data_IF_159585685067
#
_entry.id   IF_159585685067
#
_cell.length_a   1.000
_cell.length_b   1.000
_cell.length_c   1.000
_cell.angle_alpha   90.00
_cell.angle_beta   90.00
_cell.angle_gamma   90.00
#
_symmetry.space_group_name_H-M   'P 1'
#
loop_
_entity.id
_entity.type
_entity.pdbx_description
1 polymer ?
#
# COMPACT_ATOMS: atom_id res chain seq x y z
N UNK A 1 75.59 -12.64 -28.39
CA UNK A 1 74.91 -14.24 -27.88
C UNK A 1 74.52 -14.17 -26.58
N UNK A 2 72.92 -14.15 -26.86
CA UNK A 2 72.37 -14.93 -25.93
C UNK A 2 70.96 -14.65 -25.43
N UNK A 3 70.32 -15.45 -26.14
CA UNK A 3 68.75 -15.05 -26.11
C UNK A 3 68.08 -15.49 -25.17
N UNK A 4 67.57 -14.07 -24.28
CA UNK A 4 66.62 -14.61 -23.01
C UNK A 4 64.75 -15.09 -23.64
N UNK A 5 64.24 -16.13 -23.98
CA UNK A 5 63.51 -16.53 -24.15
C UNK A 5 62.11 -15.90 -23.26
N UNK A 6 61.50 -15.56 -23.52
CA UNK A 6 60.35 -15.28 -22.82
C UNK A 6 59.09 -16.62 -22.47
N UNK A 7 58.89 -17.08 -21.28
CA UNK A 7 57.47 -18.00 -21.23
C UNK A 7 56.87 -17.81 -21.05
N UNK A 8 55.77 -17.38 -21.72
CA UNK A 8 53.69 -17.37 -21.40
C UNK A 8 53.52 -18.40 -20.78
N UNK A 9 52.88 -18.65 -19.55
CA UNK A 9 51.33 -19.36 -18.87
C UNK A 9 50.76 -19.74 -19.64
N UNK A 10 50.27 -20.71 -20.60
CA UNK A 10 49.09 -20.64 -21.31
C UNK A 10 47.73 -20.99 -20.03
N UNK A 11 47.11 -19.93 -20.20
CA UNK A 11 45.51 -20.25 -19.20
C UNK A 11 44.64 -21.45 -19.66
N UNK A 12 44.30 -22.10 -19.92
CA UNK A 12 43.05 -23.17 -19.59
C UNK A 12 41.76 -22.77 -19.36
N UNK A 13 41.30 -22.02 -19.99
CA UNK A 13 40.18 -22.16 -19.90
C UNK A 13 39.22 -23.19 -19.90
N UNK A 14 38.51 -23.94 -18.61
CA UNK A 14 37.33 -24.89 -18.64
C UNK A 14 36.38 -24.16 -18.48
N UNK A 15 35.42 -24.51 -19.43
CA UNK A 15 34.10 -24.37 -19.29
C UNK A 15 33.02 -25.35 -18.99
N UNK A 16 33.13 -25.36 -17.65
CA UNK A 16 32.20 -26.26 -16.91
C UNK A 16 30.67 -25.52 -17.60
N UNK A 17 30.40 -26.16 -18.18
CA UNK A 17 28.61 -25.87 -18.69
C UNK A 17 27.32 -26.37 -17.51
N UNK A 18 27.17 -25.89 -16.62
CA UNK A 18 26.08 -26.40 -15.34
C UNK A 18 24.84 -26.52 -15.85
N UNK A 19 24.38 -27.71 -16.70
CA UNK A 19 23.35 -28.02 -17.02
C UNK A 19 21.73 -27.82 -15.63
N UNK A 20 21.26 -26.52 -16.49
CA UNK A 20 19.53 -26.30 -15.17
C UNK A 20 18.93 -27.28 -14.85
N UNK A 21 18.26 -28.13 -14.30
CA UNK A 21 17.12 -28.65 -14.27
C UNK A 21 16.36 -28.57 -14.71
N UNK A 22 15.42 -28.73 -16.02
CA UNK A 22 14.50 -28.05 -16.99
C UNK A 22 13.09 -28.80 -15.47
N UNK A 23 12.66 -27.87 -14.55
CA UNK A 23 11.38 -28.65 -14.36
C UNK A 23 10.33 -28.64 -14.81
N UNK A 24 9.86 -29.98 -15.37
CA UNK A 24 8.70 -30.21 -15.81
C UNK A 24 7.57 -30.02 -15.31
N UNK A 25 6.77 -29.36 -14.95
CA UNK A 25 5.45 -28.54 -15.15
C UNK A 25 4.12 -29.43 -15.74
N UNK A 26 3.83 -30.45 -15.29
CA UNK A 26 2.84 -31.65 -15.72
C UNK A 26 1.31 -30.31 -15.76
N UNK A 27 0.67 -30.84 -17.02
CA UNK A 27 -0.44 -30.10 -17.22
C UNK A 27 -1.79 -30.54 -16.44
N UNK A 28 -2.92 -29.81 -16.56
CA UNK A 28 -4.34 -29.63 -16.32
C UNK A 28 -4.94 -29.81 -14.57
N UNK A 29 -5.42 -28.84 -13.97
CA UNK A 29 -6.06 -28.94 -13.05
C UNK A 29 -6.84 -27.32 -12.48
N UNK A 30 -7.31 -27.29 -13.30
CA UNK A 30 -8.30 -25.77 -13.14
C UNK A 30 -8.90 -25.22 -12.03
N UNK A 31 -7.72 -24.91 -10.86
CA UNK A 31 -8.30 -23.83 -10.03
C UNK A 31 -7.23 -22.53 -10.01
N UNK A 32 -7.48 -21.39 -10.49
CA UNK A 32 -6.76 -20.09 -10.29
C UNK A 32 -6.73 -19.96 -8.93
N UNK A 33 -5.74 -20.96 -8.14
CA UNK A 33 -4.84 -20.21 -6.84
C UNK A 33 -4.44 -18.99 -7.31
N UNK A 34 -5.02 -17.66 -7.65
CA UNK A 34 -3.52 -16.44 -7.41
C UNK A 34 -3.14 -16.94 -6.43
N UNK A 35 -1.88 -17.32 -6.37
CA UNK A 35 -1.42 -17.44 -5.64
C UNK A 35 -0.48 -15.88 -4.93
N UNK A 36 -0.82 -15.79 -3.51
CA UNK A 36 -0.26 -14.98 -2.78
C UNK A 36 1.05 -14.86 -2.99
N UNK A 37 1.78 -13.90 -3.60
CA UNK A 37 3.18 -14.00 -3.62
C UNK A 37 4.76 -13.63 -4.85
N UNK A 38 3.65 -13.40 -6.35
CA UNK A 38 4.62 -13.44 -7.17
C UNK A 38 4.82 -11.97 -7.70
N UNK A 39 4.36 -11.27 -7.13
CA UNK A 39 4.61 -9.60 -7.19
C UNK A 39 6.15 -9.29 -7.57
N UNK A 40 6.21 -8.87 -9.26
CA UNK A 40 7.62 -8.80 -9.04
C UNK A 40 7.78 -7.02 -9.38
N UNK A 41 6.67 -6.60 -9.40
CA UNK A 41 7.22 -5.10 -9.28
C UNK A 41 5.55 -4.44 -8.72
N UNK A 42 6.41 -4.03 -7.82
CA UNK A 42 5.20 -3.49 -6.79
C UNK A 42 5.57 -1.73 -6.98
N UNK A 43 4.02 -1.11 -7.41
CA UNK A 43 4.27 -0.23 -7.38
C UNK A 43 4.72 1.26 -6.70
N UNK A 44 5.34 2.25 -7.37
CA UNK A 44 6.69 3.30 -6.52
C UNK A 44 5.68 3.95 -5.80
N UNK A 45 6.02 4.46 -4.32
CA UNK A 45 5.10 5.96 -4.05
C UNK A 45 5.17 6.93 -4.79
N UNK A 46 4.07 7.98 -4.32
CA UNK A 46 3.95 8.88 -5.41
C UNK A 46 4.69 9.99 -4.28
N UNK A 47 5.05 11.36 -5.17
CA UNK A 47 5.32 12.36 -4.65
C UNK A 47 4.70 12.94 -3.23
N UNK A 48 3.14 12.70 -3.24
CA UNK A 48 2.00 13.05 -2.35
C UNK A 48 2.53 12.24 -1.01
N UNK A 49 2.69 10.67 -1.27
CA UNK A 49 3.00 9.73 -0.30
C UNK A 49 4.87 9.98 0.39
N UNK A 50 5.66 10.48 -0.75
CA UNK A 50 6.63 11.07 -0.41
C UNK A 50 6.91 11.94 0.83
N UNK A 51 6.10 13.33 0.39
CA UNK A 51 5.84 14.11 0.95
C UNK A 51 5.33 13.68 2.27
N UNK A 52 4.28 13.33 2.82
CA UNK A 52 3.73 12.72 3.66
C UNK A 52 4.59 12.12 4.56
N UNK A 53 5.44 11.12 3.84
CA UNK A 53 6.60 9.98 5.37
C UNK A 53 7.78 10.96 5.54
N UNK A 54 8.24 12.02 4.72
CA UNK A 54 8.90 12.75 4.63
C UNK A 54 8.59 13.74 6.01
N UNK A 55 7.52 14.41 6.10
CA UNK A 55 7.10 15.22 6.90
C UNK A 55 6.74 14.68 8.38
N UNK A 56 6.87 13.45 8.22
CA UNK A 56 6.74 12.45 10.15
C UNK A 56 8.04 11.65 10.41
N UNK A 57 8.74 12.11 9.66
CA UNK A 57 9.93 11.44 9.94
C UNK A 57 11.21 12.16 10.14
N UNK A 58 11.55 11.77 10.96
CA UNK A 58 13.24 12.85 11.29
C UNK A 58 14.32 12.41 10.54
N UNK A 59 14.83 14.05 9.95
CA UNK A 59 15.90 13.78 9.15
C UNK A 59 17.04 14.16 9.66
N UNK A 60 18.04 12.96 9.74
CA UNK A 60 19.28 13.17 10.48
C UNK A 60 20.75 13.51 9.10
N UNK A 61 21.26 14.26 9.32
CA UNK A 61 22.23 14.61 8.24
C UNK A 61 23.74 14.36 8.33
N UNK A 62 23.59 13.28 9.57
CA UNK A 62 24.64 12.37 9.88
C UNK A 62 24.14 11.21 10.80
N UNK A 63 25.14 10.01 10.79
CA UNK A 63 25.06 9.23 11.71
C UNK A 63 24.40 9.39 13.24
N UNK A 64 23.47 8.78 13.68
CA UNK A 64 22.99 9.47 15.07
C UNK A 64 22.41 7.99 15.68
N UNK A 65 22.76 7.88 16.77
CA UNK A 65 22.32 6.44 17.62
C UNK A 65 20.65 7.29 18.31
N UNK A 66 19.77 6.25 17.54
CA UNK A 66 18.34 6.07 18.29
C UNK A 66 18.00 4.86 18.89
N UNK A 67 17.95 4.46 20.29
CA UNK A 67 17.68 3.31 21.23
C UNK A 67 19.51 2.85 20.75
N UNK A 68 19.27 1.52 20.01
CA UNK A 68 20.19 0.92 20.31
C UNK A 68 21.20 0.56 19.08
N UNK A 69 20.61 1.23 17.74
CA UNK A 69 20.08 1.26 16.34
C UNK A 69 21.19 2.47 15.97
N UNK A 70 22.15 3.05 14.80
CA UNK A 70 22.40 3.79 14.22
C UNK A 70 21.36 4.56 13.10
N UNK A 71 21.18 5.31 13.02
CA UNK A 71 20.40 5.98 11.92
C UNK A 71 20.82 7.12 11.18
N UNK A 72 20.46 7.43 9.88
CA UNK A 72 21.08 8.30 9.30
C UNK A 72 19.83 8.79 8.01
N UNK A 73 19.33 9.97 7.74
CA UNK A 73 18.68 10.70 6.48
C UNK A 73 17.18 10.22 7.47
N UNK A 74 16.39 9.74 6.31
CA UNK A 74 14.68 9.66 6.55
C UNK A 74 14.92 8.36 7.56
N UNK A 75 15.00 8.51 8.85
CA UNK A 75 15.04 7.35 9.56
C UNK A 75 15.65 6.12 8.92
N UNK A 76 16.60 5.96 7.84
CA UNK A 76 17.32 4.98 7.59
C UNK A 76 18.63 3.93 8.98
N UNK A 77 17.67 2.91 9.05
CA UNK A 77 18.78 1.62 9.63
C UNK A 77 20.07 1.65 9.35
N UNK A 78 21.39 1.94 9.70
CA UNK A 78 22.38 1.71 9.37
C UNK A 78 23.47 0.35 9.80
N UNK A 79 23.75 -0.46 8.95
CA UNK A 79 23.98 -1.44 9.40
C UNK A 79 25.54 -1.37 10.47
N UNK A 80 26.05 -0.06 10.20
CA UNK A 80 27.12 0.02 11.24
C UNK A 80 27.10 1.59 11.91
N UNK A 81 27.40 2.13 12.84
CA UNK A 81 27.82 3.43 13.67
C UNK A 81 28.33 4.63 12.98
N UNK A 82 28.60 4.27 11.67
CA UNK A 82 29.47 5.20 10.79
C UNK A 82 28.12 5.21 9.80
N UNK A 83 27.34 3.90 9.08
CA UNK A 83 26.15 4.08 8.39
C UNK A 83 27.33 4.10 6.98
N UNK A 84 28.02 3.52 6.86
CA UNK A 84 29.54 3.66 5.65
C UNK A 84 28.85 2.75 4.89
N UNK A 85 27.79 1.80 5.15
CA UNK A 85 26.68 1.66 3.59
C UNK A 85 26.28 2.43 3.04
N UNK A 86 25.38 3.60 3.19
CA UNK A 86 25.06 4.73 2.48
C UNK A 86 25.78 5.83 2.14
N UNK A 87 27.04 6.16 3.03
CA UNK A 87 27.53 7.58 2.49
C UNK A 87 29.31 7.31 3.22
N UNK A 88 30.65 7.66 2.60
CA UNK A 88 31.74 7.72 2.87
C UNK A 88 31.85 9.31 3.33
N UNK A 89 30.50 10.62 3.34
CA UNK A 89 31.03 11.80 3.16
C UNK A 89 29.85 12.42 3.78
N UNK A 90 29.96 13.09 4.69
CA UNK A 90 28.98 13.85 5.69
C UNK A 90 29.39 15.18 5.88
N UNK A 91 28.17 15.90 5.95
CA UNK A 91 26.61 15.93 5.66
C UNK A 91 25.90 15.56 4.58
N UNK A 92 25.05 14.83 4.66
CA UNK A 92 24.47 14.43 3.34
C UNK A 92 22.96 15.41 3.37
N UNK A 93 22.31 15.80 1.86
CA UNK A 93 21.33 17.02 1.71
C UNK A 93 20.02 15.77 1.82
N UNK A 94 19.10 16.74 1.68
CA UNK A 94 17.88 16.01 2.25
C UNK A 94 17.28 14.91 0.73
N UNK A 95 17.71 16.01 -0.20
CA UNK A 95 17.57 15.05 -1.50
C UNK A 95 18.18 13.21 -1.42
N UNK A 96 19.47 13.27 -1.01
CA UNK A 96 20.01 12.37 -1.19
C UNK A 96 19.23 11.65 0.17
N UNK A 97 18.78 11.78 1.08
CA UNK A 97 17.98 11.09 2.46
C UNK A 97 16.92 10.67 1.65
N UNK A 98 16.30 11.32 0.85
CA UNK A 98 14.75 10.87 0.14
C UNK A 98 15.08 10.06 -0.88
N UNK A 99 16.24 10.04 -1.79
CA UNK A 99 16.73 8.69 -2.50
C UNK A 99 17.07 7.25 -1.39
N UNK A 100 17.50 7.78 -0.42
CA UNK A 100 17.67 6.52 0.14
C UNK A 100 16.02 5.77 0.83
N UNK A 101 15.36 6.80 1.09
CA UNK A 101 13.92 6.28 1.88
C UNK A 101 13.21 5.63 0.59
N UNK A 102 13.49 6.43 -0.51
CA UNK A 102 12.80 5.47 -1.83
C UNK A 102 13.40 3.81 -1.88
N UNK A 103 14.24 4.07 -1.57
CA UNK A 103 15.44 3.00 -1.44
C UNK A 103 14.17 1.65 -0.33
N UNK A 104 14.37 2.36 0.79
CA UNK A 104 13.91 1.38 2.14
C UNK A 104 12.40 0.98 1.72
N UNK A 105 11.53 2.36 1.18
CA UNK A 105 10.06 2.15 0.61
C UNK A 105 9.70 0.84 0.06
N UNK A 106 10.95 -0.03 -0.96
CA UNK A 106 10.68 -1.17 -1.40
C UNK A 106 10.34 -2.08 -0.87
N UNK A 107 10.81 -2.38 0.06
CA UNK A 107 10.11 -3.55 1.49
C UNK A 107 8.47 -3.35 1.65
N UNK A 108 8.12 -2.13 2.02
CA UNK A 108 6.73 -1.88 2.34
C UNK A 108 6.20 -2.41 1.02
N UNK A 109 6.68 -1.70 -0.01
CA UNK A 109 6.05 -1.82 -1.11
C UNK A 109 5.70 -3.68 -1.46
N UNK A 110 6.56 -4.04 -1.61
CA UNK A 110 6.70 -5.81 -1.94
C UNK A 110 5.66 -6.33 -1.11
N UNK A 111 5.79 -6.09 0.54
CA UNK A 111 4.64 -6.00 1.57
C UNK A 111 3.25 -6.03 0.86
N UNK A 112 2.72 -4.67 0.32
CA UNK A 112 1.58 -4.40 0.17
C UNK A 112 0.96 -5.20 -1.21
N UNK A 113 1.86 -4.82 -2.06
CA UNK A 113 1.79 -6.21 -3.39
C UNK A 113 1.60 -7.36 -3.18
N UNK A 114 1.70 -8.38 -2.48
CA UNK A 114 1.75 -9.38 -1.17
C UNK A 114 0.59 -9.22 -0.42
N UNK A 115 -0.44 -8.48 -0.22
CA UNK A 115 -1.41 -8.45 0.88
C UNK A 115 -2.64 -8.00 -0.14
N UNK A 116 -2.79 -7.17 -1.05
CA UNK A 116 -3.36 -6.73 -1.73
C UNK A 116 -3.77 -7.71 -2.92
N UNK A 117 -5.22 -8.09 -3.32
CA UNK A 117 -5.60 -8.69 -4.34
C UNK A 117 -5.57 -7.98 -5.44
N UNK A 118 -5.33 -8.13 -6.60
CA UNK A 118 -5.60 -7.29 -8.28
C UNK A 118 -6.92 -7.09 -8.35
N UNK A 119 -8.05 -7.65 -7.55
CA UNK A 119 -9.02 -6.80 -7.65
C UNK A 119 -9.49 -5.46 -7.01
N UNK A 120 -9.06 -5.32 -6.04
CA UNK A 120 -8.73 -3.73 -5.29
C UNK A 120 -8.30 -2.49 -6.24
N UNK A 121 -8.78 -2.03 -6.75
CA UNK A 121 -8.19 -1.02 -7.26
C UNK A 121 -8.14 0.57 -6.52
N UNK A 122 -7.05 0.58 -6.39
CA UNK A 122 -6.59 1.63 -5.06
C UNK A 122 -5.83 2.51 -6.77
N UNK A 123 -6.47 4.22 -5.96
CA UNK A 123 -5.72 5.42 -6.69
C UNK A 123 -4.04 5.42 -5.96
N UNK A 124 -3.10 5.91 -7.08
CA UNK A 124 -2.17 6.89 -6.37
C UNK A 124 -1.57 7.02 -4.67
N UNK A 125 -3.04 8.17 -4.49
CA UNK A 125 -2.76 8.36 -3.27
C UNK A 125 -3.47 7.38 -2.16
N UNK A 126 -4.16 7.30 -2.32
CA UNK A 126 -4.84 5.49 -1.52
C UNK A 126 -3.45 4.74 -1.46
N UNK A 127 -3.04 4.28 -2.66
CA UNK A 127 -1.51 2.93 -2.30
C UNK A 127 -1.00 4.08 -1.21
N UNK A 128 -0.39 5.22 -1.97
CA UNK A 128 0.49 6.04 -0.84
C UNK A 128 0.34 6.30 0.44
N UNK A 129 -0.82 6.24 1.34
CA UNK A 129 -1.34 6.52 2.27
C UNK A 129 -1.29 4.87 3.00
N UNK A 130 -1.61 3.64 2.55
CA UNK A 130 -1.49 2.50 2.82
C UNK A 130 0.25 2.17 3.05
N UNK A 131 1.27 2.89 1.82
CA UNK A 131 2.59 2.89 1.85
C UNK A 131 3.09 3.58 3.26
N UNK A 132 2.99 4.59 3.47
CA UNK A 132 3.43 4.87 4.84
C UNK A 132 2.84 4.62 5.76
N UNK A 133 1.27 4.12 6.44
CA UNK A 133 1.43 3.44 7.26
C UNK A 133 1.93 2.07 7.65
N UNK A 134 2.14 0.73 6.26
CA UNK A 134 2.82 -0.19 6.12
C UNK A 134 4.90 0.60 6.65
N UNK A 135 5.39 1.09 6.30
CA UNK A 135 6.72 1.62 6.57
C UNK A 135 6.72 2.08 8.18
N UNK A 136 5.55 2.58 8.64
CA UNK A 136 5.95 2.70 10.10
C UNK A 136 5.17 1.97 11.00
N UNK A 137 4.18 0.65 10.78
CA UNK A 137 3.75 -0.61 11.77
C UNK A 137 4.52 -1.17 11.06
N UNK A 138 5.35 -1.66 10.14
CA UNK A 138 5.83 -2.89 9.60
C UNK A 138 4.79 -3.87 9.09
N UNK A 139 4.96 -4.45 7.86
CA UNK A 139 4.42 -5.26 7.26
C UNK A 139 3.39 -6.31 7.77
N UNK A 140 3.90 -7.25 8.97
CA UNK A 140 2.97 -7.85 9.96
C UNK A 140 2.11 -7.56 10.75
N UNK A 141 1.94 -6.16 10.85
CA UNK A 141 0.65 -5.40 11.17
C UNK A 141 -0.01 -5.10 10.36
N UNK A 142 0.38 -4.63 9.11
CA UNK A 142 -0.63 -4.64 7.90
C UNK A 142 -0.89 -5.69 7.90
N UNK A 143 -0.52 -6.91 7.29
CA UNK A 143 -1.21 -8.03 6.83
C UNK A 143 -2.39 -8.34 7.81
N UNK A 144 -2.19 -8.35 8.73
CA UNK A 144 -3.43 -9.02 9.90
C UNK A 144 -4.09 -7.81 9.74
N UNK A 145 -4.24 -6.96 9.79
CA UNK A 145 -5.96 -5.95 9.74
C UNK A 145 -6.32 -5.93 9.29
N UNK A 146 -7.46 -5.61 9.79
CA UNK A 146 -9.04 -5.40 9.36
C UNK A 146 -9.08 -4.55 7.98
N UNK A 147 -8.35 -3.74 8.10
CA UNK A 147 -8.10 -2.54 6.71
C UNK A 147 -7.47 -3.38 5.85
N UNK A 148 -6.81 -4.32 5.67
CA UNK A 148 -6.19 -4.88 4.66
C UNK A 148 -7.47 -6.40 4.16
N UNK A 149 -8.03 -6.84 5.40
CA UNK A 149 -9.01 -7.87 5.43
C UNK A 149 -10.40 -7.52 4.01
N UNK A 150 -10.87 -6.20 4.65
CA UNK A 150 -12.06 -5.56 4.32
C UNK A 150 -11.89 -4.81 2.55
N UNK A 151 -10.41 -4.30 2.35
CA UNK A 151 -9.85 -4.01 1.18
C UNK A 151 -9.70 -5.36 0.12
N UNK A 152 -9.34 -6.44 0.55
CA UNK A 152 -9.81 -7.61 -0.06
C UNK A 152 -10.79 -8.41 -0.35
N UNK A 153 -11.89 -8.17 0.30
CA UNK A 153 -13.14 -7.94 0.09
C UNK A 153 -14.42 -7.04 -0.67
N UNK A 154 -13.86 -6.34 -0.29
CA UNK A 154 -14.17 -5.05 -1.77
C UNK A 154 -14.14 -5.65 -2.99
N UNK A 155 -15.26 -6.61 -3.61
CA UNK A 155 -14.99 -7.02 -5.34
C UNK A 155 -15.30 -5.24 -5.69
N UNK A 156 -14.89 -5.14 -6.59
CA UNK A 156 -15.66 -4.19 -7.88
C UNK A 156 -16.85 -4.24 -8.26
N UNK A 157 -17.35 -3.61 -8.00
CA UNK A 157 -19.17 -3.24 -8.54
C UNK A 157 -19.28 -4.04 -9.87
N UNK A 158 -19.91 -5.20 -9.75
CA UNK A 158 -19.96 -6.20 -11.13
C UNK A 158 -20.81 -5.52 -12.25
N UNK A 159 -21.50 -4.33 -12.15
CA UNK A 159 -22.04 -3.51 -12.93
C UNK A 159 -21.29 -3.33 -14.37
N UNK A 160 -19.88 -3.44 -14.51
CA UNK A 160 -18.97 -3.10 -15.90
C UNK A 160 -18.66 -4.93 -16.79
N UNK A 161 -19.57 -5.72 -16.43
CA UNK A 161 -19.56 -6.94 -16.94
C UNK A 161 -19.74 -6.20 -18.44
N UNK A 162 -18.24 -6.52 -19.58
CA UNK A 162 -18.88 -6.10 -20.92
C UNK A 162 -20.17 -6.83 -21.58
N UNK A 163 -21.85 -6.17 -21.63
CA UNK A 163 -22.47 -6.36 -22.71
C UNK A 163 -22.77 -7.60 -23.51
N UNK A 164 -21.46 -7.74 -24.15
CA UNK A 164 -21.37 -9.32 -24.73
C UNK A 164 -21.95 -10.33 -24.21
N UNK A 165 -21.86 -10.62 -22.89
CA UNK A 165 -21.99 -12.05 -22.90
C UNK A 165 -24.02 -12.02 -22.47
N UNK A 166 -24.69 -10.79 -23.02
CA UNK A 166 -26.04 -11.50 -23.03
C UNK A 166 -26.60 -11.60 -24.13
N UNK A 167 -26.08 -12.03 -25.20
CA UNK A 167 -27.06 -12.10 -26.55
C UNK A 167 -27.30 -13.77 -26.70
N UNK A 168 -27.47 -14.45 -25.60
CA UNK A 168 -27.98 -16.00 -25.98
C UNK A 168 -29.02 -16.62 -25.43
N UNK A 169 -30.10 -15.39 -24.66
CA UNK A 169 -30.83 -15.91 -24.60
C UNK A 169 -32.34 -14.83 -24.63
N UNK A 170 -32.67 -15.23 -26.14
CA UNK A 170 -33.95 -14.75 -26.71
C UNK A 170 -34.11 -16.07 -27.39
N UNK A 171 -35.33 -16.78 -27.21
CA UNK A 171 -35.85 -17.81 -27.82
C UNK A 171 -36.10 -19.15 -28.61
N UNK A 172 -36.85 -19.55 -27.59
CA UNK A 172 -37.37 -21.00 -28.04
C UNK A 172 -37.96 -21.59 -26.79
N UNK A 173 -38.84 -21.77 -25.99
CA UNK A 173 -40.36 -21.32 -26.35
C UNK A 173 -40.66 -23.08 -25.95
N UNK A 174 -41.58 -23.18 -25.28
CA UNK A 174 -42.81 -24.33 -24.95
C UNK A 174 -42.87 -24.24 -23.40
N UNK A 175 -44.12 -23.78 -23.02
CA UNK A 175 -45.57 -24.12 -22.02
C UNK A 175 -44.92 -25.46 -22.16
N UNK A 176 -45.44 -25.74 -20.67
CA UNK A 176 -46.34 -26.77 -20.61
C UNK A 176 -46.49 -26.28 -18.92
N UNK A 177 -48.07 -25.86 -18.77
CA UNK A 177 -48.49 -26.04 -17.33
C UNK A 177 -48.66 -27.75 -17.23
N UNK A 178 -48.70 -27.97 -16.15
CA UNK A 178 -49.17 -29.04 -15.26
C UNK A 178 -49.21 -29.08 -13.50
N UNK A 179 -50.42 -28.33 -13.24
CA UNK A 179 -50.88 -28.25 -11.92
C UNK A 179 -50.63 -29.48 -10.82
N UNK A 180 -51.31 -29.38 -9.97
CA UNK A 180 -51.46 -30.14 -9.10
C UNK A 180 -50.58 -31.54 -8.54
N UNK A 181 -50.44 -31.58 -7.31
CA UNK A 181 -50.91 -31.74 -6.07
C UNK A 181 -50.59 -32.07 -4.76
N UNK A 182 -51.00 -31.76 -3.73
CA UNK A 182 -50.53 -31.33 -2.26
C UNK A 182 -49.98 -32.56 -1.50
N UNK A 183 -49.37 -32.20 -0.37
CA UNK A 183 -49.10 -33.30 0.69
C UNK A 183 -49.30 -32.27 1.71
N UNK A 184 -50.28 -32.50 2.79
CA UNK A 184 -50.43 -32.43 4.24
C UNK A 184 -49.32 -33.13 5.05
N UNK A 185 -49.13 -32.51 6.16
CA UNK A 185 -48.83 -33.19 7.78
C UNK A 185 -46.91 -33.58 7.55
N UNK A 186 -46.44 -33.11 8.56
CA UNK A 186 -46.52 -33.75 9.81
C UNK A 186 -45.83 -33.12 11.10
N UNK A 187 -46.28 -32.99 12.47
CA UNK A 187 -45.83 -32.57 13.40
C UNK A 187 -44.40 -32.98 14.00
N UNK A 188 -43.71 -32.36 14.62
CA UNK A 188 -43.26 -32.82 16.04
C UNK A 188 -41.91 -32.38 16.71
N UNK A 189 -41.85 -31.63 17.87
CA UNK A 189 -40.99 -31.24 18.70
C UNK A 189 -39.88 -30.14 18.88
N UNK A 190 -40.55 -29.56 19.59
CA UNK A 190 -39.55 -29.02 21.09
C UNK A 190 -37.84 -29.50 21.30
N UNK A 191 -36.87 -28.57 21.20
CA UNK A 191 -36.30 -28.47 22.94
C UNK A 191 -35.96 -27.31 22.82
N UNK A 192 -35.79 -26.23 23.22
CA UNK A 192 -34.66 -25.24 24.25
C UNK A 192 -34.94 -25.85 25.40
N UNK A 193 -33.62 -24.86 26.36
CA UNK A 193 -32.33 -24.92 26.54
C UNK A 193 -31.52 -25.39 26.87
N UNK A 194 -30.10 -25.86 26.85
CA UNK A 194 -28.86 -25.71 27.73
C UNK A 194 -28.29 -24.80 28.37
N UNK A 195 -28.57 -24.56 29.78
CA UNK A 195 -28.20 -23.63 30.75
C UNK A 195 -26.97 -23.94 31.61
N UNK A 196 -25.74 -23.27 31.20
CA UNK A 196 -23.72 -23.92 31.24
C UNK A 196 -24.22 -23.14 32.39
N UNK A 197 -23.99 -22.82 33.70
CA UNK A 197 -23.43 -21.39 35.15
C UNK A 197 -22.32 -22.37 35.52
N UNK A 198 -21.51 -21.31 35.74
CA UNK A 198 -20.27 -21.92 36.45
C UNK A 198 -18.90 -21.50 35.66
N UNK A 199 -17.68 -20.88 36.13
CA UNK A 199 -17.37 -20.86 37.61
C UNK A 199 -16.55 -19.45 37.46
N UNK A 200 -16.68 -18.67 38.72
CA UNK A 200 -15.70 -17.53 39.47
C UNK A 200 -14.49 -18.00 39.59
N UNK A 201 -13.30 -17.44 39.19
CA UNK A 201 -11.91 -17.60 40.13
C UNK A 201 -11.67 -15.96 39.85
N UNK A 202 -11.12 -15.73 41.01
CA UNK A 202 -10.61 -14.38 41.58
C UNK A 202 -9.24 -14.46 41.42
N UNK A 203 -8.52 -13.70 40.74
CA UNK A 203 -6.95 -13.17 41.38
C UNK A 203 -6.46 -12.23 40.87
N UNK A 204 -6.83 -11.15 42.19
CA UNK A 204 -6.41 -9.62 42.40
C UNK A 204 -4.80 -9.71 42.64
N UNK A 205 -3.73 -9.09 41.82
CA UNK A 205 -2.77 -8.60 42.12
C UNK A 205 -2.34 -7.45 41.76
N UNK A 206 -2.61 -7.01 42.73
CA UNK A 206 -1.30 -5.12 43.33
C UNK A 206 -0.60 -5.42 42.92
N UNK A 207 0.23 -4.74 42.29
CA UNK A 207 1.28 -4.12 42.51
C UNK A 207 1.78 -2.57 41.75
N UNK A 208 1.66 -1.65 42.96
CA UNK A 208 2.05 -0.21 42.81
C UNK A 208 3.81 -0.56 42.02
N UNK A 209 4.29 0.79 41.78
CA UNK A 209 5.25 0.85 41.89
C UNK A 209 5.41 2.19 41.28
N UNK A 210 5.90 3.16 41.71
CA UNK A 210 6.64 4.49 41.57
C UNK A 210 6.91 5.21 40.54
N UNK A 211 5.80 6.54 40.19
CA UNK A 211 6.39 7.74 40.31
C UNK A 211 7.86 8.25 39.95
N UNK A 212 8.77 7.76 39.01
CA UNK A 212 9.45 9.54 38.73
C UNK A 212 9.22 10.49 37.63
N UNK A 213 8.98 11.58 38.15
CA UNK A 213 9.31 12.51 37.61
C UNK A 213 10.46 13.06 36.23
N UNK A 214 9.67 13.52 35.46
CA UNK A 214 11.42 13.78 34.70
C UNK A 214 10.48 15.52 33.99
N UNK A 215 11.05 16.15 34.69
CA UNK A 215 11.56 17.05 34.42
C UNK A 215 10.76 17.97 32.63
N UNK A 216 10.28 18.85 33.05
CA UNK A 216 10.19 20.02 32.18
C UNK A 216 11.50 20.62 31.83
N UNK A 217 12.22 21.10 30.70
CA UNK A 217 13.25 21.75 30.17
C UNK A 217 12.78 21.74 28.56
N UNK A 218 13.46 23.32 27.91
CA UNK A 218 13.16 24.15 27.82
C UNK A 218 12.50 24.43 26.48
N UNK A 219 11.50 25.27 26.09
CA UNK A 219 10.97 25.50 24.26
C UNK A 219 12.33 26.22 23.83
N UNK A 220 13.06 26.39 23.14
CA UNK A 220 13.92 27.17 22.41
C UNK A 220 12.95 27.42 21.17
N UNK A 221 12.94 28.89 21.21
CA UNK A 221 12.53 29.54 20.04
C UNK A 221 13.39 29.53 18.65
N UNK A 222 12.56 29.39 17.55
CA UNK A 222 13.62 29.97 16.82
C UNK A 222 12.50 29.93 15.47
N UNK A 223 12.69 31.35 15.64
CA UNK A 223 11.93 32.58 14.91
C UNK A 223 12.75 32.38 13.05
N UNK A 224 12.19 32.45 12.12
CA UNK A 224 12.59 32.95 10.67
C UNK A 224 13.32 32.58 9.86
N UNK A 225 12.55 32.63 8.96
CA UNK A 225 13.29 33.39 7.40
C UNK A 225 12.16 32.74 6.60
N UNK A 226 11.11 33.27 6.10
CA UNK A 226 10.52 33.53 5.08
C UNK A 226 11.58 34.38 3.74
N UNK A 227 11.55 33.37 2.61
CA UNK A 227 11.94 33.47 1.64
C UNK A 227 11.23 33.64 0.88
N UNK A 228 10.39 35.18 0.51
CA UNK A 228 9.44 35.24 -0.34
C UNK A 228 10.51 35.55 -1.95
N UNK A 229 10.42 35.13 -2.81
CA UNK A 229 10.93 35.76 -4.01
C UNK A 229 9.70 35.86 -4.62
N UNK A 230 9.76 37.33 -5.13
CA UNK A 230 9.22 38.11 -5.98
C UNK A 230 9.76 37.92 -7.00
N UNK A 231 8.69 37.26 -7.99
CA UNK A 231 9.48 37.40 -9.64
C UNK A 231 8.08 38.12 -10.31
N UNK A 232 7.94 39.65 -10.36
CA UNK A 232 6.84 40.50 -11.54
C UNK A 232 7.73 39.91 -12.42
N UNK A 233 6.88 39.12 -13.44
CA UNK A 233 7.13 39.80 -14.98
C UNK A 233 5.61 39.73 -15.55
N UNK A 234 5.58 41.30 -16.24
CA UNK A 234 4.12 41.83 -16.91
C UNK A 234 4.51 41.01 -18.76
N UNK A 235 3.10 40.36 -18.87
CA UNK A 235 2.96 40.94 -20.62
C UNK A 235 1.54 40.51 -20.79
N UNK A 236 1.08 41.64 -20.99
CA UNK A 236 -0.19 41.71 -22.00
C UNK A 236 -0.45 40.92 -23.09
N UNK A 237 -1.21 40.29 -23.31
CA UNK A 237 -1.02 40.21 -25.01
C UNK A 237 -2.53 40.27 -25.08
N UNK A 238 -3.51 40.93 -25.54
CA UNK A 238 -4.84 40.91 -26.36
C UNK A 238 -4.84 40.24 -27.63
N UNK A 239 -5.80 39.01 -27.46
CA UNK A 239 -6.54 38.22 -29.15
C UNK A 239 -7.70 37.98 -29.24
N UNK A 240 -8.60 38.40 -29.10
CA UNK A 240 -9.76 38.13 -30.04
C UNK A 240 -9.99 36.53 -30.41
N UNK A 241 -11.24 35.71 -29.72
CA UNK A 241 -11.90 35.41 -30.41
C UNK A 241 -11.93 34.43 -31.50
N UNK A 242 -12.55 33.31 -31.18
CA UNK A 242 -12.99 32.49 -31.92
C UNK A 242 -13.90 31.31 -31.56
N UNK A 243 -15.29 31.36 -31.48
CA UNK A 243 -16.14 30.18 -30.84
C UNK A 243 -16.44 29.39 -31.63
N UNK A 244 -16.32 27.77 -31.90
CA UNK A 244 -16.29 27.05 -32.70
C UNK A 244 -17.23 26.40 -31.61
N UNK A 245 -18.45 26.22 -32.03
CA UNK A 245 -19.66 25.39 -31.15
C UNK A 245 -19.97 23.59 -31.33
N UNK A 246 -19.17 22.72 -30.96
CA UNK A 246 -18.57 21.32 -31.70
C UNK A 246 -19.86 20.95 -30.52
N UNK A 247 -20.97 21.28 -30.96
CA UNK A 247 -22.65 20.13 -30.36
C UNK A 247 -21.98 19.37 -31.33
N UNK A 248 -21.62 18.06 -31.27
CA UNK A 248 -21.69 16.68 -31.84
C UNK A 248 -21.85 15.50 -30.69
N UNK A 249 -22.94 15.45 -30.54
CA UNK A 249 -23.86 14.22 -29.37
C UNK A 249 -23.07 13.14 -29.46
N UNK A 250 -22.12 13.00 -29.14
CA UNK A 250 -21.31 11.38 -28.27
C UNK A 250 -22.36 10.90 -26.92
N UNK A 251 -23.54 10.44 -27.45
CA UNK A 251 -24.21 9.76 -25.82
C UNK A 251 -22.90 8.22 -25.58
N UNK A 252 -22.13 9.00 -24.90
CA UNK A 252 -21.19 8.06 -24.13
C UNK A 252 -21.97 7.35 -22.93
N UNK A 253 -22.27 5.94 -23.45
CA UNK A 253 -22.76 5.28 -21.92
C UNK A 253 -22.05 5.32 -20.83
N UNK A 254 -23.11 6.22 -19.73
CA UNK A 254 -22.99 7.08 -18.91
C UNK A 254 -23.35 5.93 -17.68
N UNK A 255 -22.88 4.31 -17.97
CA UNK A 255 -23.33 3.39 -17.07
C UNK A 255 -21.59 3.09 -16.02
N UNK A 256 -20.68 3.06 -17.42
CA UNK A 256 -19.24 2.75 -16.14
C UNK A 256 -18.58 3.91 -15.06
N UNK A 257 -19.20 5.16 -15.04
CA UNK A 257 -18.70 5.95 -14.03
C UNK A 257 -19.54 5.60 -12.91
N UNK A 258 -20.67 5.43 -13.13
CA UNK A 258 -21.24 5.40 -11.39
C UNK A 258 -20.38 4.10 -11.00
N UNK A 259 -20.18 3.09 -10.97
CA UNK A 259 -19.17 1.94 -10.84
C UNK A 259 -18.15 2.21 -10.05
N UNK A 260 -17.47 2.84 -10.92
CA UNK A 260 -16.14 3.57 -9.88
C UNK A 260 -15.82 4.33 -8.99
N UNK A 261 -16.91 4.90 -8.74
CA UNK A 261 -17.21 6.03 -8.32
C UNK A 261 -17.66 5.60 -6.59
N UNK A 262 -18.58 3.92 -6.51
CA UNK A 262 -18.61 4.11 -5.40
C UNK A 262 -17.48 3.27 -4.95
N UNK A 263 -16.60 2.27 -5.83
CA UNK A 263 -15.77 1.21 -5.06
C UNK A 263 -15.12 2.58 -4.51
N UNK A 264 -14.26 3.13 -5.26
CA UNK A 264 -13.79 4.92 -4.50
C UNK A 264 -14.22 5.33 -2.95
N UNK A 265 -15.72 5.74 -2.90
CA UNK A 265 -16.17 5.70 -1.96
C UNK A 265 -16.30 5.05 -0.37
N UNK A 266 -16.07 3.49 -0.89
CA UNK A 266 -15.91 2.09 -0.40
C UNK A 266 -14.56 2.62 0.52
N UNK A 267 -13.72 2.68 -0.37
CA UNK A 267 -12.32 2.43 -0.23
C UNK A 267 -11.50 3.77 0.57
N UNK A 268 -12.36 5.26 0.14
CA UNK A 268 -12.34 6.35 1.11
C UNK A 268 -12.57 5.97 2.69
N UNK A 269 -13.76 5.18 2.76
CA UNK A 269 -14.50 5.11 3.94
C UNK A 269 -13.55 4.10 4.93
N UNK A 270 -13.12 2.88 3.98
CA UNK A 270 -12.04 2.03 4.70
C UNK A 270 -11.18 2.50 5.43
N UNK A 271 -9.90 3.70 4.54
CA UNK A 271 -9.48 4.19 5.15
C UNK A 271 -9.67 5.08 6.16
N UNK A 272 -10.51 5.67 6.39
CA UNK A 272 -11.16 7.10 7.37
C UNK A 272 -11.46 5.91 8.58
N UNK A 273 -11.76 4.81 8.30
CA UNK A 273 -12.50 3.93 9.28
C UNK A 273 -11.09 3.06 9.93
N UNK A 274 -10.24 2.77 9.70
CA UNK A 274 -9.18 2.41 9.78
C UNK A 274 -7.75 2.45 10.24
N UNK A 275 -7.27 3.61 9.47
CA UNK A 275 -5.93 4.27 9.52
C UNK A 275 -5.79 4.84 10.81
N UNK A 276 -7.00 5.88 11.54
CA UNK A 276 -6.84 6.58 12.82
C UNK A 276 -6.66 4.80 14.09
N UNK A 277 -7.33 3.70 13.74
CA UNK A 277 -7.43 3.02 15.20
C UNK A 277 -6.08 2.59 15.22
N UNK A 278 -5.21 2.20 14.24
CA UNK A 278 -3.76 1.51 14.46
C UNK A 278 -2.62 2.33 15.59
N UNK A 279 -2.68 1.78 16.70
CA UNK A 279 -1.92 2.44 17.70
C UNK A 279 -1.38 1.48 18.66
N UNK A 280 -0.06 0.82 17.87
CA UNK A 280 0.71 0.16 18.65
C UNK A 280 2.18 0.75 19.43
N UNK A 281 2.26 1.98 19.14
CA UNK A 281 3.56 2.43 19.25
C UNK A 281 3.11 4.22 19.60
N UNK A 282 3.92 4.45 20.65
CA UNK A 282 3.60 5.96 21.38
C UNK A 282 4.18 7.14 20.27
N UNK A 283 5.06 6.52 18.92
CA UNK A 283 5.55 7.67 18.53
C UNK A 283 4.69 8.12 17.16
N UNK A 284 3.39 6.93 16.95
CA UNK A 284 2.62 7.52 15.80
C UNK A 284 1.39 8.48 16.04
N UNK A 285 1.87 9.58 15.92
CA UNK A 285 1.21 10.91 15.87
C UNK A 285 -0.43 11.08 15.76
N UNK A 286 -1.17 11.30 16.30
CA UNK A 286 -3.07 11.92 15.55
C UNK A 286 -2.56 12.42 14.30
N UNK A 287 -1.93 13.45 14.21
CA UNK A 287 -1.52 14.22 12.77
C UNK A 287 -1.02 13.38 12.00
N UNK A 288 -0.21 12.31 12.06
CA UNK A 288 0.27 11.70 11.03
C UNK A 288 -0.91 10.51 10.39
N UNK A 289 -1.95 10.28 11.38
CA UNK A 289 -2.54 9.53 11.11
C UNK A 289 -3.91 10.22 10.07
N UNK A 290 -4.06 11.21 10.74
CA UNK A 290 -5.31 12.01 9.87
C UNK A 290 -4.87 12.54 8.49
N UNK A 291 -3.42 13.22 8.59
CA UNK A 291 -2.96 13.28 7.01
C UNK A 291 -3.06 12.11 6.52
N UNK A 292 -2.62 10.76 6.52
CA UNK A 292 -2.61 9.30 5.45
C UNK A 292 -4.21 8.93 5.13
N UNK A 293 -5.55 9.58 6.02
CA UNK A 293 -6.93 9.70 5.62
C UNK A 293 -7.34 10.54 4.93
N UNK A 294 -6.34 11.69 5.37
CA UNK A 294 -6.91 12.90 3.91
C UNK A 294 -6.03 12.38 2.83
N UNK A 295 -5.23 12.04 3.18
CA UNK A 295 -3.86 11.91 1.56
C UNK A 295 -5.14 11.09 0.81
N UNK A 296 -5.67 9.57 1.03
CA UNK A 296 -6.48 8.65 1.30
C UNK A 296 -7.73 9.21 0.97
N UNK A 297 -8.34 10.14 0.99
CA UNK A 297 -9.36 10.45 0.13
C UNK A 297 -9.11 11.92 -0.74
N UNK A 298 -7.99 11.97 -0.85
CA UNK A 298 -7.88 13.03 -1.79
C UNK A 298 -7.76 12.55 -3.46
N UNK A 299 -8.21 13.29 -4.63
CA UNK A 299 -8.37 12.66 -5.78
C UNK A 299 -6.92 12.48 -6.28
N UNK A 300 -6.95 11.06 -6.60
CA UNK A 300 -5.70 11.17 -7.43
C UNK A 300 -6.61 10.31 -8.61
N UNK A 301 -6.16 10.87 -10.03
CA UNK A 301 -7.18 9.80 -11.61
C UNK A 301 -6.28 9.03 -11.55
N UNK A 302 -5.31 8.17 -11.25
CA UNK A 302 -4.10 7.13 -11.86
C UNK A 302 -4.37 6.33 -10.99
N UNK A 303 -5.28 4.92 -11.51
CA UNK A 303 -5.63 3.34 -10.53
C UNK A 303 -3.86 2.84 -10.54
N UNK A 304 -3.76 2.18 -9.78
CA UNK A 304 -2.23 1.74 -9.45
C UNK A 304 -3.04 0.54 -9.02
N UNK A 305 -2.69 -0.69 -9.78
CA UNK A 305 -2.83 -1.92 -9.75
C UNK A 305 -1.43 -2.82 -8.31
N UNK A 306 -1.74 -3.16 -6.92
CA UNK A 306 -1.15 -3.57 -6.60
C UNK A 306 0.54 -4.56 -6.76
N UNK A 307 -0.27 -5.33 -7.88
CA UNK A 307 0.52 -5.72 -8.59
C UNK A 307 0.06 -6.15 -10.25
N UNK A 308 1.73 -5.69 -10.70
CA UNK A 308 1.49 -6.15 -12.56
C UNK A 308 2.60 -7.37 -12.31
#
# INVERSE_FOLDING_TARGET
MLSLAVILPTLLLVSQSAAVPVVEVSPAGKHTIIERGTCRIAPACNDEGLKLITKYTNFYDRPKQIGRDWTCGYEHKCKNSRCSDMSKKWPISKHKGQDWLKDDLKYSQQCLASYITTECKLNENQYAALLSWTHDQGCDTVRRSRLIKELNQSKPSRNGRDPKDSHDRDGKGRDNDHDDHGHEDDDSKKSEPNRGKGQEDSHRDKSSNDSKDFGKGPQDSSKGSEQQSDSRGNNAHDSDGEKHNDNNGRHGNSNTKRGDDDDKKKIDALCAKYLPTYTSKKKYSRERRNAEVKLCESRSSKIVLPCK
#
